data_IF_670840219655
#
_entry.id   IF_670840219655
#
_cell.length_a   1.000
_cell.length_b   1.000
_cell.length_c   1.000
_cell.angle_alpha   90.00
_cell.angle_beta   90.00
_cell.angle_gamma   90.00
#
_symmetry.space_group_name_H-M   'P 1'
#
loop_
_entity.id
_entity.type
_entity.pdbx_description
1 polymer ?
#
# COMPACT_ATOMS: atom_id res chain seq x y z
N UNK A 1 31.46 20.65 -14.88
CA UNK A 1 30.83 21.13 -13.73
C UNK A 1 29.37 21.47 -13.47
N UNK A 2 28.27 20.83 -14.55
CA UNK A 2 27.01 20.64 -14.69
C UNK A 2 26.85 19.52 -13.97
N UNK A 3 27.69 18.43 -13.89
CA UNK A 3 27.21 17.24 -13.62
C UNK A 3 27.29 17.02 -11.79
N UNK A 4 28.42 17.94 -11.46
CA UNK A 4 28.52 17.93 -9.95
C UNK A 4 26.93 18.73 -9.72
N UNK A 5 26.84 19.81 -10.27
CA UNK A 5 25.39 20.08 -9.49
C UNK A 5 24.30 19.74 -9.92
N UNK A 6 23.96 18.81 -10.89
CA UNK A 6 22.74 17.83 -10.70
C UNK A 6 22.87 16.73 -9.57
N UNK A 7 24.50 16.31 -9.57
CA UNK A 7 24.49 15.27 -8.14
C UNK A 7 23.92 15.84 -6.89
N UNK A 8 24.90 17.19 -6.79
CA UNK A 8 24.54 17.88 -5.61
C UNK A 8 22.63 18.28 -5.31
N UNK A 9 21.83 18.53 -6.74
CA UNK A 9 20.90 18.54 -6.46
C UNK A 9 19.67 17.48 -5.87
N UNK A 10 20.43 16.14 -6.63
CA UNK A 10 19.81 15.13 -6.41
C UNK A 10 19.97 14.70 -4.96
N UNK A 11 21.00 14.49 -4.10
CA UNK A 11 21.02 14.70 -2.73
C UNK A 11 20.43 15.41 -2.15
N UNK A 12 20.72 16.49 -2.31
CA UNK A 12 19.93 17.56 -1.73
C UNK A 12 17.90 17.13 -1.94
N UNK A 13 17.48 16.81 -2.88
CA UNK A 13 16.36 16.14 -3.10
C UNK A 13 16.07 14.86 -2.51
N UNK A 14 17.14 14.06 -2.30
CA UNK A 14 16.98 13.12 -1.71
C UNK A 14 16.73 13.22 -0.27
N UNK A 15 17.63 14.31 0.64
CA UNK A 15 18.26 14.40 1.87
C UNK A 15 16.98 15.03 2.01
N UNK A 16 15.94 16.20 1.75
CA UNK A 16 14.48 17.04 1.74
C UNK A 16 13.88 16.06 1.20
N UNK A 17 13.72 14.60 1.58
CA UNK A 17 12.63 14.37 1.65
C UNK A 17 11.94 14.35 2.72
N UNK A 18 10.97 15.31 2.71
CA UNK A 18 10.11 15.89 4.04
C UNK A 18 8.77 15.31 3.90
N UNK A 19 8.70 13.68 3.80
CA UNK A 19 7.34 13.14 3.74
C UNK A 19 7.83 12.90 5.17
N UNK A 20 8.74 13.09 6.50
CA UNK A 20 8.22 12.96 7.83
C UNK A 20 7.33 14.03 8.35
N UNK A 21 6.58 14.79 7.69
CA UNK A 21 5.60 15.36 8.19
C UNK A 21 4.25 15.32 7.44
N UNK A 22 4.02 13.91 6.84
CA UNK A 22 2.70 13.49 6.48
C UNK A 22 2.14 12.99 7.49
N UNK A 23 1.00 14.25 8.09
CA UNK A 23 -0.26 13.51 8.51
C UNK A 23 -0.43 12.51 7.95
N UNK A 24 -0.60 11.46 7.74
CA UNK A 24 -1.65 10.07 6.93
C UNK A 24 -2.96 10.61 6.95
N UNK A 25 -3.57 11.38 5.82
CA UNK A 25 -4.78 11.55 5.61
C UNK A 25 -5.34 10.14 5.87
N UNK A 26 -6.43 10.29 6.77
CA UNK A 26 -6.98 8.82 7.28
C UNK A 26 -7.41 7.98 6.13
N UNK A 27 -6.48 6.98 5.87
CA UNK A 27 -6.13 6.02 4.50
C UNK A 27 -7.40 5.30 4.90
N UNK A 28 -8.60 5.63 3.69
CA UNK A 28 -9.80 4.69 4.27
C UNK A 28 -10.08 4.52 5.31
N UNK A 29 -10.98 4.97 5.85
CA UNK A 29 -11.31 4.20 7.61
C UNK A 29 -11.70 3.01 7.84
N UNK A 30 -11.92 2.12 6.26
CA UNK A 30 -12.19 0.67 6.33
C UNK A 30 -11.46 -0.06 6.22
N UNK A 31 -9.82 0.41 5.82
CA UNK A 31 -9.00 -0.52 5.39
C UNK A 31 -8.58 -1.17 7.03
N UNK A 32 -8.29 -0.10 8.40
CA UNK A 32 -8.31 -1.04 9.46
C UNK A 32 -9.53 -2.23 9.74
N UNK A 33 -10.69 -2.04 9.19
CA UNK A 33 -11.77 -2.94 9.31
C UNK A 33 -11.76 -4.41 8.52
N UNK A 34 -10.31 -4.21 7.44
CA UNK A 34 -10.30 -5.54 6.58
C UNK A 34 -9.71 -6.57 7.61
N UNK A 35 -9.18 -6.02 8.61
CA UNK A 35 -8.30 -7.59 9.65
C UNK A 35 -9.99 -8.16 10.23
N UNK A 36 -10.41 -6.65 11.39
CA UNK A 36 -11.69 -7.33 11.76
C UNK A 36 -12.89 -8.18 11.03
N UNK A 37 -12.98 -7.93 9.58
CA UNK A 37 -13.65 -8.41 8.63
C UNK A 37 -13.33 -10.27 8.77
N UNK A 38 -12.34 -10.15 8.17
CA UNK A 38 -11.37 -11.72 8.48
C UNK A 38 -11.66 -12.39 9.48
N UNK A 39 -11.65 -11.78 10.93
CA UNK A 39 -11.35 -11.79 12.65
C UNK A 39 -12.35 -12.58 12.59
N UNK A 40 -13.30 -11.93 12.54
CA UNK A 40 -15.20 -11.52 12.92
C UNK A 40 -15.75 -12.20 12.43
N UNK A 41 -15.07 -12.76 10.76
CA UNK A 41 -15.28 -13.82 9.46
C UNK A 41 -16.77 -13.74 9.25
N UNK A 42 -17.00 -12.06 8.93
CA UNK A 42 -17.68 -10.61 8.23
C UNK A 42 -17.51 -11.10 7.02
N UNK A 43 -18.02 -12.05 6.46
CA UNK A 43 -17.76 -12.40 5.03
C UNK A 43 -18.68 -11.71 4.16
N UNK A 44 -19.45 -11.41 4.57
CA UNK A 44 -20.59 -10.21 3.77
C UNK A 44 -20.05 -9.05 3.48
N UNK A 45 -19.68 -8.53 4.46
CA UNK A 45 -18.68 -7.11 4.39
C UNK A 45 -17.84 -7.23 3.51
N UNK A 46 -17.26 -8.70 3.32
CA UNK A 46 -15.63 -8.44 2.80
C UNK A 46 -15.80 -8.64 1.19
N UNK A 47 -16.96 -9.65 0.95
CA UNK A 47 -17.31 -9.67 -0.28
C UNK A 47 -18.12 -8.32 -0.93
N UNK A 48 -19.07 -7.70 -0.20
CA UNK A 48 -19.45 -6.19 -0.54
C UNK A 48 -18.46 -5.30 -0.89
N UNK A 49 -17.72 -5.55 -0.02
CA UNK A 49 -16.48 -4.27 -0.12
C UNK A 49 -15.14 -4.18 -1.01
N UNK A 50 -15.12 -5.92 -1.34
CA UNK A 50 -13.81 -5.97 -2.30
C UNK A 50 -13.78 -7.07 -3.36
N UNK A 51 -15.79 -7.93 -3.31
CA UNK A 51 -15.82 -8.21 -4.57
C UNK A 51 -15.15 -9.76 -5.04
N UNK A 52 -14.70 -10.11 -3.82
CA UNK A 52 -13.88 -11.12 -4.07
C UNK A 52 -13.92 -12.34 -2.55
N UNK A 53 -13.67 -13.27 -3.01
CA UNK A 53 -13.63 -14.20 -2.14
C UNK A 53 -12.22 -13.99 -1.16
N UNK A 54 -12.64 -13.96 0.26
CA UNK A 54 -11.31 -14.30 1.51
C UNK A 54 -10.40 -15.29 0.72
N UNK A 55 -10.75 -16.89 0.58
CA UNK A 55 -9.40 -17.49 0.30
C UNK A 55 -8.65 -17.13 -1.28
N UNK A 56 -9.61 -16.76 -2.03
CA UNK A 56 -8.85 -16.18 -3.07
C UNK A 56 -8.00 -14.85 -3.08
N UNK A 57 -8.48 -14.08 -1.96
CA UNK A 57 -7.42 -12.66 -1.52
C UNK A 57 -6.74 -13.28 -0.96
N UNK A 58 -6.67 -14.20 -0.02
CA UNK A 58 -5.36 -14.43 0.70
C UNK A 58 -4.37 -15.36 -0.21
N UNK A 59 -5.02 -16.09 -1.13
CA UNK A 59 -3.94 -16.81 -2.17
C UNK A 59 -3.59 -15.67 -3.14
N UNK A 60 -4.05 -14.93 -3.60
CA UNK A 60 -3.43 -13.82 -4.37
C UNK A 60 -2.26 -12.77 -3.14
N UNK A 61 -2.93 -12.61 -2.30
CA UNK A 61 -1.66 -11.94 -1.16
C UNK A 61 -0.15 -12.81 -1.18
N UNK A 62 -0.62 -14.15 -0.73
CA UNK A 62 0.76 -15.18 -0.89
C UNK A 62 1.32 -14.93 -2.24
N UNK A 63 1.06 -15.01 -3.11
CA UNK A 63 1.41 -14.66 -4.56
C UNK A 63 2.14 -13.27 -4.99
N UNK A 64 1.67 -12.51 -4.11
CA UNK A 64 2.43 -11.19 -4.83
C UNK A 64 2.94 -10.53 -3.57
N UNK A 65 3.45 -10.92 -2.79
CA UNK A 65 3.96 -10.50 -1.36
C UNK A 65 5.18 -10.26 -1.46
N UNK A 66 6.07 -10.71 -2.83
CA UNK A 66 7.32 -11.28 -3.05
C UNK A 66 7.27 -10.44 -4.56
N UNK A 67 6.23 -9.78 -4.82
CA UNK A 67 5.72 -9.60 -6.40
C UNK A 67 6.60 -7.97 -6.44
N UNK A 68 7.51 -7.88 -7.32
CA UNK A 68 7.75 -6.27 -7.66
C UNK A 68 6.39 -5.34 -8.22
N UNK A 69 5.62 -5.78 -8.21
CA UNK A 69 4.16 -5.12 -8.82
C UNK A 69 3.63 -3.66 -7.49
N UNK A 70 4.52 -4.48 -6.39
CA UNK A 70 3.15 -4.10 -5.14
C UNK A 70 4.85 -2.92 -4.43
N UNK A 71 6.08 -3.22 -4.73
CA UNK A 71 7.04 -2.89 -4.48
C UNK A 71 7.37 -1.37 -4.98
N UNK A 72 7.32 -0.10 -4.28
CA UNK A 72 7.92 1.08 -4.78
C UNK A 72 9.49 1.52 -5.42
N UNK A 73 10.60 0.65 -4.48
CA UNK A 73 11.93 1.07 -4.33
C UNK A 73 12.49 2.08 -4.32
N UNK A 74 11.35 2.71 -3.54
CA UNK A 74 11.67 4.07 -2.73
C UNK A 74 12.35 3.83 -1.33
N UNK A 75 12.82 4.86 -0.35
CA UNK A 75 13.20 5.10 0.45
C UNK A 75 12.18 5.20 1.72
N UNK A 76 10.79 5.19 1.30
CA UNK A 76 9.50 5.23 1.90
C UNK A 76 8.99 4.08 2.64
N UNK A 77 8.64 4.16 3.40
CA UNK A 77 7.80 3.44 4.36
C UNK A 77 6.87 2.55 3.58
N UNK A 78 6.58 1.61 3.33
CA UNK A 78 6.00 0.89 2.45
C UNK A 78 4.21 -0.01 3.39
N UNK A 79 2.80 0.16 2.91
CA UNK A 79 2.00 -0.61 3.38
C UNK A 79 2.01 -1.77 3.50
N UNK A 80 2.01 -3.12 4.13
CA UNK A 80 1.72 -4.37 3.58
C UNK A 80 1.06 -4.31 2.36
N UNK A 81 1.18 -5.87 1.33
CA UNK A 81 0.96 -6.09 0.02
C UNK A 81 -0.33 -6.50 0.31
N UNK A 82 -0.69 -6.81 1.24
CA UNK A 82 -2.35 -7.21 1.74
C UNK A 82 -3.44 -5.99 1.35
N UNK A 83 -2.76 -4.77 2.47
CA UNK A 83 -3.63 -3.71 2.61
C UNK A 83 -3.60 -2.96 1.29
N UNK A 84 -2.34 -2.55 -0.02
CA UNK A 84 -2.12 -2.14 -1.03
C UNK A 84 -3.25 -2.71 -1.65
N UNK A 85 -3.48 -4.45 -2.07
CA UNK A 85 -4.28 -5.02 -2.68
C UNK A 85 -5.70 -4.75 -2.21
N UNK A 86 -6.13 -4.61 -1.15
CA UNK A 86 -7.26 -4.34 -0.76
C UNK A 86 -7.50 -3.20 -1.54
N UNK A 87 -6.70 -1.82 -0.94
CA UNK A 87 -7.32 -0.53 -1.55
C UNK A 87 -7.25 -0.67 -3.15
N UNK A 88 -6.20 -1.64 -3.80
CA UNK A 88 -6.37 -1.66 -4.71
C UNK A 88 -8.09 -1.69 -5.61
N UNK A 89 -8.27 -3.32 -5.13
CA UNK A 89 -9.71 -3.73 -5.17
C UNK A 89 -10.84 -2.61 -5.26
N UNK A 90 -10.55 -1.72 -3.57
CA UNK A 90 -11.78 -1.68 -3.37
C UNK A 90 -11.81 -0.12 -4.48
N UNK A 91 -10.71 0.71 -4.90
CA UNK A 91 -10.71 1.68 -5.50
C UNK A 91 -11.60 1.57 -7.27
N UNK A 92 -11.11 0.35 -7.70
CA UNK A 92 -11.46 -0.17 -9.09
C UNK A 92 -12.73 -0.95 -8.75
N UNK A 93 -13.30 -1.66 -8.35
CA UNK A 93 -14.27 -2.27 -8.20
C UNK A 93 -15.87 -1.10 -8.07
#
# INVERSE_FOLDING_TARGET
MAENFIIALTDEVEKSHYLTTWKKAPCAPQLQLLEEWCLNNNLKKFHHKLCIDPDVFAHLVRRLDDHPVFSNNSNNQQLPVLVQLAIFLQLFA
#
